data_IF_356538924269
#
_entry.id   IF_356538924269
#
_cell.length_a   1.000
_cell.length_b   1.000
_cell.length_c   1.000
_cell.angle_alpha   90.00
_cell.angle_beta   90.00
_cell.angle_gamma   90.00
#
_symmetry.space_group_name_H-M   'P 1'
#
loop_
_entity.id
_entity.type
_entity.pdbx_description
1 polymer ?
#
# COMPACT_ATOMS: atom_id res chain seq x y z
N UNK A 1 50.39 25.48 19.60
CA UNK A 1 50.15 26.58 19.08
C UNK A 1 49.05 27.09 18.25
N UNK A 2 47.72 27.80 18.40
CA UNK A 2 46.62 27.30 17.82
C UNK A 2 46.19 28.37 17.19
N UNK A 3 45.91 28.13 15.80
CA UNK A 3 45.62 29.04 14.74
C UNK A 3 44.09 29.30 14.77
N UNK A 4 43.60 30.16 14.90
CA UNK A 4 41.78 30.63 15.26
C UNK A 4 41.95 31.05 13.90
N UNK A 5 41.12 30.16 12.50
CA UNK A 5 40.72 31.43 11.54
C UNK A 5 38.98 31.68 11.94
N UNK A 6 38.87 33.06 11.58
CA UNK A 6 38.69 33.59 11.80
C UNK A 6 37.39 33.58 10.50
N UNK A 7 36.27 33.09 10.58
CA UNK A 7 35.51 32.30 9.18
C UNK A 7 34.49 34.27 8.98
N UNK A 8 34.83 35.07 8.38
CA UNK A 8 34.19 36.49 7.92
C UNK A 8 32.42 35.37 7.41
N UNK A 9 31.59 36.27 8.14
CA UNK A 9 29.84 36.00 7.76
C UNK A 9 29.72 37.71 6.63
N UNK A 10 29.44 36.40 5.61
CA UNK A 10 28.58 37.89 4.45
C UNK A 10 27.34 38.20 4.92
N UNK A 11 27.39 39.05 4.42
CA UNK A 11 26.26 39.58 4.70
C UNK A 11 24.81 39.00 4.65
N UNK A 12 23.86 38.83 5.06
CA UNK A 12 22.44 38.70 4.52
C UNK A 12 21.85 39.20 4.10
N UNK A 13 21.25 37.97 2.67
CA UNK A 13 20.48 39.14 1.76
C UNK A 13 19.03 39.55 2.24
N UNK A 14 18.32 40.85 1.11
CA UNK A 14 17.12 41.59 1.65
C UNK A 14 15.96 40.66 1.50
N UNK A 15 15.43 39.93 2.44
CA UNK A 15 13.33 39.34 2.58
C UNK A 15 13.00 40.36 1.91
N UNK A 16 12.28 39.97 0.64
CA UNK A 16 11.32 40.51 0.09
C UNK A 16 9.77 40.24 0.36
N UNK A 17 9.10 41.78 0.42
CA UNK A 17 7.83 41.10 1.08
C UNK A 17 6.73 40.27 0.40
N UNK A 18 5.75 39.45 0.73
CA UNK A 18 5.10 39.22 0.12
C UNK A 18 3.54 39.98 -0.49
N UNK A 19 2.78 39.63 -1.47
CA UNK A 19 2.20 40.74 -1.93
C UNK A 19 1.12 39.80 -1.00
N UNK A 20 -0.31 40.70 -0.02
CA UNK A 20 -1.26 41.05 0.47
C UNK A 20 -2.47 40.10 -0.39
N UNK A 21 -3.16 38.93 0.87
CA UNK A 21 -4.13 37.94 -0.14
C UNK A 21 -5.27 38.95 0.12
N UNK A 22 -5.92 40.00 -0.72
CA UNK A 22 -6.91 40.58 -0.94
C UNK A 22 -8.34 39.72 -0.09
N UNK A 23 -8.67 40.33 0.43
CA UNK A 23 -10.10 39.80 1.08
C UNK A 23 -11.21 39.99 -0.16
N UNK A 24 -12.05 39.00 -0.71
CA UNK A 24 -12.89 39.37 -1.60
C UNK A 24 -14.38 38.41 -0.84
N UNK A 25 -15.36 39.65 -0.52
CA UNK A 25 -16.52 39.21 0.23
C UNK A 25 -17.24 38.31 -0.54
N UNK A 26 -18.70 37.87 0.12
CA UNK A 26 -19.81 36.84 -0.46
C UNK A 26 -20.75 37.22 -1.27
N UNK A 27 -21.22 36.48 -2.64
CA UNK A 27 -22.24 37.51 -3.36
C UNK A 27 -22.99 35.97 -3.54
N UNK A 28 -24.19 36.63 -2.91
CA UNK A 28 -25.76 35.99 -3.32
C UNK A 28 -26.16 35.82 -4.16
N UNK A 29 -27.02 35.23 -3.70
CA UNK A 29 -28.28 35.11 -5.07
C UNK A 29 -27.92 34.03 -6.45
N UNK A 30 -28.72 32.91 -5.82
CA UNK A 30 -30.18 33.05 -7.20
C UNK A 30 -30.92 31.51 -6.77
N UNK A 31 -32.26 31.36 -6.45
CA UNK A 31 -33.11 30.31 -6.41
C UNK A 31 -33.29 30.44 -8.02
N UNK A 32 -33.48 28.88 -8.55
CA UNK A 32 -33.95 28.25 -9.85
C UNK A 32 -34.15 27.40 -9.73
N UNK A 33 -35.15 27.54 -9.83
CA UNK A 33 -36.54 26.14 -9.54
C UNK A 33 -36.14 25.36 -10.84
N UNK A 34 -35.86 24.26 -10.73
CA UNK A 34 -35.71 23.22 -12.41
C UNK A 34 -36.52 22.38 -12.26
N UNK A 35 -37.75 21.98 -12.52
CA UNK A 35 -38.32 20.67 -12.87
C UNK A 35 -37.69 19.32 -13.68
N UNK A 36 -37.67 18.67 -12.42
CA UNK A 36 -37.23 17.11 -12.84
C UNK A 36 -37.69 16.31 -13.43
N UNK A 37 -38.05 16.16 -14.56
CA UNK A 37 -39.05 14.84 -15.19
C UNK A 37 -38.19 13.49 -14.57
N UNK A 38 -38.68 12.95 -14.07
CA UNK A 38 -38.16 11.44 -13.16
C UNK A 38 -38.39 10.59 -14.49
N UNK A 39 -37.54 10.51 -15.34
CA UNK A 39 -37.64 9.42 -16.52
C UNK A 39 -37.49 7.52 -15.86
N UNK A 40 -38.03 7.41 -14.92
CA UNK A 40 -37.52 5.91 -14.58
C UNK A 40 -37.45 4.76 -15.86
N UNK A 41 -35.99 5.24 -16.24
CA UNK A 41 -35.15 3.69 -16.77
C UNK A 41 -35.30 2.15 -15.90
N UNK A 42 -36.49 1.33 -16.20
CA UNK A 42 -36.28 0.48 -15.74
C UNK A 42 -35.36 -0.62 -16.19
N UNK A 43 -34.21 -0.34 -16.39
CA UNK A 43 -33.17 -1.09 -17.25
C UNK A 43 -33.06 -2.76 -16.52
N UNK A 44 -33.30 -3.97 -17.24
CA UNK A 44 -33.07 -4.96 -16.91
C UNK A 44 -32.20 -5.42 -15.80
N UNK A 45 -32.02 -5.31 -14.87
CA UNK A 45 -30.38 -6.18 -13.76
C UNK A 45 -30.26 -7.10 -14.58
N UNK A 46 -29.27 -7.20 -15.70
CA UNK A 46 -28.23 -7.98 -16.58
C UNK A 46 -27.26 -8.46 -14.92
N UNK A 47 -27.90 -9.96 -14.45
CA UNK A 47 -27.11 -10.05 -12.88
C UNK A 47 -25.59 -10.32 -13.93
N UNK A 48 -24.77 -9.74 -13.62
CA UNK A 48 -23.59 -10.29 -14.03
C UNK A 48 -22.85 -11.49 -13.68
N UNK A 49 -23.21 -12.38 -14.53
CA UNK A 49 -22.88 -13.76 -14.71
C UNK A 49 -21.14 -13.79 -14.08
N UNK A 50 -20.64 -13.88 -12.70
CA UNK A 50 -19.07 -14.05 -12.92
C UNK A 50 -18.75 -15.69 -13.59
N UNK A 51 -18.13 -14.94 -14.71
CA UNK A 51 -17.66 -16.25 -15.29
C UNK A 51 -16.77 -17.31 -14.06
N UNK A 52 -17.11 -18.70 -14.43
CA UNK A 52 -16.26 -19.62 -13.93
C UNK A 52 -15.05 -19.13 -13.65
N UNK A 53 -14.03 -19.27 -12.59
CA UNK A 53 -12.23 -18.90 -12.82
C UNK A 53 -11.60 -19.58 -13.83
N UNK A 54 -10.90 -19.26 -14.77
CA UNK A 54 -10.54 -19.94 -15.91
C UNK A 54 -9.23 -21.40 -15.11
N UNK A 55 -8.55 -22.46 -15.39
CA UNK A 55 -7.36 -22.92 -15.49
C UNK A 55 -6.62 -22.39 -15.30
N UNK A 56 -6.06 -23.04 -13.76
CA UNK A 56 -4.91 -22.51 -12.95
C UNK A 56 -4.12 -22.26 -14.20
N UNK A 57 -3.10 -21.35 -14.05
CA UNK A 57 -1.74 -20.77 -14.69
C UNK A 57 -0.41 -21.79 -14.60
N UNK A 58 -0.30 -22.39 -15.82
CA UNK A 58 0.81 -23.05 -15.80
C UNK A 58 2.41 -22.71 -15.24
N UNK A 59 3.76 -23.30 -14.68
CA UNK A 59 4.66 -22.36 -14.29
C UNK A 59 5.31 -21.37 -14.90
N UNK A 60 5.50 -21.86 -16.73
CA UNK A 60 5.73 -20.72 -17.46
C UNK A 60 4.79 -19.61 -17.17
N UNK A 61 3.91 -19.94 -17.86
CA UNK A 61 2.57 -18.75 -17.41
C UNK A 61 2.50 -17.70 -15.91
N UNK A 62 3.34 -18.29 -15.23
CA UNK A 62 3.34 -17.41 -13.64
C UNK A 62 4.52 -16.85 -13.87
N UNK A 63 5.90 -17.59 -14.40
CA UNK A 63 7.05 -16.45 -14.48
C UNK A 63 6.72 -15.78 -15.34
N UNK A 64 6.38 -16.00 -16.23
CA UNK A 64 5.66 -14.58 -17.72
C UNK A 64 5.38 -13.42 -17.19
N UNK A 65 4.30 -13.87 -16.72
CA UNK A 65 3.47 -12.99 -15.47
C UNK A 65 3.97 -12.01 -14.56
N UNK A 66 5.18 -12.57 -13.65
CA UNK A 66 6.04 -11.81 -12.70
C UNK A 66 7.20 -11.05 -13.88
N UNK A 67 7.79 -11.81 -14.30
CA UNK A 67 8.88 -11.36 -15.79
C UNK A 67 8.39 -9.75 -15.98
N UNK A 68 6.68 -9.72 -16.51
CA UNK A 68 6.38 -8.46 -17.56
C UNK A 68 6.78 -7.48 -16.51
N UNK A 69 6.51 -6.42 -17.36
CA UNK A 69 6.32 -5.08 -16.98
C UNK A 69 5.07 -4.52 -17.04
N UNK A 70 4.08 -3.66 -16.18
CA UNK A 70 3.33 -3.22 -15.47
C UNK A 70 3.29 -1.75 -15.54
N UNK A 71 2.19 -0.96 -16.64
CA UNK A 71 2.00 0.14 -16.31
C UNK A 71 1.25 0.93 -15.53
N UNK A 72 0.02 0.06 -15.38
CA UNK A 72 -1.02 0.55 -14.50
C UNK A 72 -1.12 -0.28 -12.99
N UNK A 73 -0.84 -1.95 -13.33
CA UNK A 73 -0.99 -2.41 -12.11
C UNK A 73 -0.35 -4.64 -12.43
N UNK A 74 -0.30 -5.25 -11.83
CA UNK A 74 -0.48 -6.64 -12.29
C UNK A 74 -2.24 -6.71 -12.49
N UNK A 75 -1.99 -7.69 -12.99
CA UNK A 75 -3.55 -8.28 -13.41
C UNK A 75 -4.19 -9.03 -12.60
N UNK A 76 -4.91 -8.87 -11.66
CA UNK A 76 -5.25 -9.16 -10.31
C UNK A 76 -6.15 -10.96 -10.95
N UNK A 77 -6.84 -10.52 -12.17
CA UNK A 77 -7.59 -11.91 -12.18
C UNK A 77 -6.35 -13.14 -12.64
N UNK A 78 -5.61 -12.83 -13.25
CA UNK A 78 -4.48 -13.91 -13.91
C UNK A 78 -3.40 -14.09 -12.55
N UNK A 79 -2.97 -13.80 -11.80
CA UNK A 79 -2.36 -13.82 -10.84
C UNK A 79 -3.11 -14.41 -9.44
N UNK A 80 -4.27 -14.13 -9.14
CA UNK A 80 -5.42 -15.41 -8.87
C UNK A 80 -5.76 -16.61 -9.10
N UNK A 81 -5.20 -16.70 -10.32
CA UNK A 81 -5.26 -17.78 -10.84
C UNK A 81 -3.78 -18.92 -10.99
N UNK A 82 -2.86 -18.72 -10.34
CA UNK A 82 -1.48 -18.96 -9.90
C UNK A 82 -2.36 -20.21 -9.17
N UNK A 83 -1.83 -21.65 -9.78
CA UNK A 83 -2.07 -22.87 -8.97
C UNK A 83 -0.95 -23.03 -7.63
N UNK A 84 -1.20 -24.05 -7.10
CA UNK A 84 0.05 -24.28 -6.45
C UNK A 84 1.25 -25.02 -6.74
N UNK A 85 1.54 -25.33 -7.75
CA UNK A 85 2.99 -25.96 -8.57
C UNK A 85 3.55 -24.18 -9.28
N UNK A 86 2.81 -23.25 -9.68
CA UNK A 86 3.40 -21.50 -9.62
C UNK A 86 3.21 -21.03 -8.65
N UNK A 87 2.54 -21.13 -7.57
CA UNK A 87 3.24 -20.47 -5.92
C UNK A 87 4.53 -21.34 -5.67
N UNK A 88 4.83 -22.37 -5.55
CA UNK A 88 5.84 -22.97 -5.11
C UNK A 88 6.91 -22.54 -5.98
N UNK A 89 6.74 -22.42 -6.84
CA UNK A 89 8.10 -21.47 -7.89
C UNK A 89 7.70 -20.07 -7.68
N UNK A 90 7.13 -19.19 -7.17
CA UNK A 90 6.92 -17.59 -7.13
C UNK A 90 7.84 -17.54 -5.54
N UNK A 91 7.88 -18.58 -4.87
CA UNK A 91 8.46 -18.85 -3.26
C UNK A 91 10.12 -18.96 -3.40
N UNK A 92 10.96 -19.99 -4.25
CA UNK A 92 11.67 -20.09 -5.51
C UNK A 92 12.57 -18.68 -5.57
N UNK A 93 11.61 -18.33 -6.80
CA UNK A 93 11.96 -17.24 -7.12
C UNK A 93 12.17 -15.67 -5.81
N UNK A 94 11.28 -15.81 -4.80
CA UNK A 94 11.51 -15.08 -3.98
C UNK A 94 13.15 -14.96 -3.45
N UNK A 95 13.71 -16.57 -3.00
CA UNK A 95 14.71 -16.61 -2.60
C UNK A 95 16.21 -16.61 -3.59
N UNK A 96 15.59 -16.22 -4.75
CA UNK A 96 16.45 -16.32 -5.94
C UNK A 96 17.49 -14.94 -6.00
N UNK A 97 18.51 -14.27 -5.53
CA UNK A 97 19.15 -13.28 -5.88
C UNK A 97 19.07 -12.56 -7.27
N UNK A 98 19.14 -13.44 -8.36
CA UNK A 98 19.50 -13.10 -9.50
C UNK A 98 17.67 -12.86 -10.17
N UNK A 99 16.70 -12.87 -9.49
CA UNK A 99 15.46 -12.90 -9.60
C UNK A 99 14.99 -11.25 -8.80
N UNK A 100 15.91 -10.43 -8.70
CA UNK A 100 15.68 -9.31 -7.69
C UNK A 100 15.04 -8.72 -8.40
N UNK A 101 14.74 -8.07 -9.55
CA UNK A 101 14.39 -7.04 -10.47
C UNK A 101 12.56 -7.70 -10.27
N UNK A 102 12.38 -8.61 -10.53
CA UNK A 102 10.66 -9.01 -10.22
C UNK A 102 10.56 -9.48 -8.80
N UNK A 103 11.40 -9.17 -7.95
CA UNK A 103 10.46 -9.47 -6.23
C UNK A 103 9.61 -9.09 -6.06
N UNK A 104 9.34 -7.94 -6.38
CA UNK A 104 8.05 -6.96 -6.69
C UNK A 104 6.91 -7.31 -7.27
N UNK A 105 6.61 -8.15 -8.34
CA UNK A 105 5.94 -8.74 -9.07
C UNK A 105 5.83 -9.96 -7.87
N UNK A 106 6.67 -10.57 -7.83
CA UNK A 106 6.64 -12.03 -6.97
C UNK A 106 5.76 -11.50 -5.50
N UNK A 107 6.16 -10.73 -5.00
CA UNK A 107 5.35 -10.46 -4.09
C UNK A 107 4.00 -9.90 -3.63
N UNK A 108 3.67 -9.11 -4.75
CA UNK A 108 2.38 -9.12 -5.55
C UNK A 108 1.50 -10.12 -5.58
N UNK A 109 2.13 -11.43 -6.86
CA UNK A 109 1.32 -12.17 -7.08
C UNK A 109 0.80 -13.50 -6.10
N UNK A 110 2.38 -13.34 -5.09
CA UNK A 110 1.56 -14.05 -3.82
C UNK A 110 0.62 -13.82 -2.99
N UNK A 111 0.49 -12.32 -2.79
CA UNK A 111 -0.40 -11.51 -1.74
C UNK A 111 -1.60 -12.24 -2.49
N UNK A 112 -1.92 -11.79 -3.90
CA UNK A 112 -3.31 -12.06 -4.52
C UNK A 112 -3.20 -13.28 -4.58
N UNK A 113 -2.15 -14.38 -5.00
CA UNK A 113 -2.57 -15.88 -5.06
C UNK A 113 -3.40 -16.12 -3.69
N UNK A 114 -2.82 -15.81 -2.93
CA UNK A 114 -2.92 -16.56 -1.25
C UNK A 114 -2.14 -17.56 -1.24
N UNK A 115 -1.68 -18.35 -2.11
CA UNK A 115 -1.40 -19.74 -1.62
C UNK A 115 -0.74 -20.09 -0.40
N UNK A 116 -0.72 -21.36 -0.03
CA UNK A 116 -0.36 -22.08 0.98
C UNK A 116 1.41 -21.54 1.35
N UNK A 117 1.67 -21.35 2.59
CA UNK A 117 3.14 -20.32 2.93
C UNK A 117 3.72 -19.29 1.98
N UNK A 118 2.60 -18.86 1.21
CA UNK A 118 2.96 -17.07 1.24
C UNK A 118 3.20 -16.40 2.34
N UNK A 119 2.44 -16.65 3.12
CA UNK A 119 2.26 -15.07 4.03
C UNK A 119 4.18 -15.68 5.21
N UNK A 120 4.56 -16.72 4.94
CA UNK A 120 5.84 -17.42 5.47
C UNK A 120 6.93 -16.62 4.56
N UNK A 121 6.69 -17.08 2.90
CA UNK A 121 7.93 -16.01 2.43
C UNK A 121 7.95 -15.24 2.14
N UNK A 122 6.88 -14.23 2.36
CA UNK A 122 6.50 -12.34 2.12
C UNK A 122 7.87 -12.39 3.40
N UNK A 123 6.90 -13.08 4.56
CA UNK A 123 7.88 -12.62 5.89
C UNK A 123 9.18 -12.73 6.09
N UNK A 124 9.75 -13.75 5.55
CA UNK A 124 11.32 -13.93 5.72
C UNK A 124 11.53 -13.06 4.58
N UNK A 125 11.24 -13.07 3.32
CA UNK A 125 11.94 -12.07 2.62
C UNK A 125 12.13 -11.04 3.29
N UNK A 126 11.22 -9.89 3.96
CA UNK A 126 11.00 -8.72 4.64
C UNK A 126 11.40 -8.98 5.98
N UNK A 127 12.23 -9.88 6.33
CA UNK A 127 12.83 -9.93 7.94
C UNK A 127 14.19 -9.99 7.76
N UNK A 128 14.66 -10.33 6.41
CA UNK A 128 16.06 -10.96 5.65
C UNK A 128 17.20 -9.56 6.43
N UNK A 129 17.64 -9.73 7.47
CA UNK A 129 18.65 -8.63 7.65
C UNK A 129 19.15 -7.85 6.95
N UNK A 130 19.28 -6.62 6.25
CA UNK A 130 19.81 -5.49 5.35
C UNK A 130 20.72 -4.48 6.12
N UNK A 131 21.79 -4.20 5.57
CA UNK A 131 22.47 -3.26 6.09
C UNK A 131 23.09 -2.08 4.87
N UNK A 132 23.47 -1.09 5.27
CA UNK A 132 24.12 -0.13 4.01
C UNK A 132 22.84 0.36 2.76
N UNK A 133 23.26 0.73 1.86
CA UNK A 133 22.67 1.28 0.93
C UNK A 133 21.82 0.29 0.35
N UNK A 134 20.19 0.20 -0.09
CA UNK A 134 19.49 -0.59 -0.93
C UNK A 134 19.77 -0.79 -2.33
N UNK A 135 19.74 -1.84 -3.17
CA UNK A 135 19.08 -1.28 -4.62
C UNK A 135 18.06 -0.65 -4.87
N UNK A 136 17.77 -0.47 -6.03
CA UNK A 136 16.28 0.12 -6.21
C UNK A 136 15.33 -1.08 -6.82
N UNK A 137 15.98 -1.88 -6.89
CA UNK A 137 14.82 -3.31 -7.04
C UNK A 137 14.23 -3.65 -5.58
N UNK A 138 15.64 -3.78 -4.63
CA UNK A 138 15.01 -4.16 -3.04
C UNK A 138 14.37 -3.11 -2.67
N UNK A 139 15.14 -2.19 -2.87
CA UNK A 139 13.94 -0.69 -2.32
C UNK A 139 12.32 -0.87 -3.07
N UNK A 140 12.25 -1.30 -4.15
CA UNK A 140 10.68 -1.39 -4.51
C UNK A 140 10.15 -2.37 -4.47
N UNK A 141 10.65 -3.35 -4.27
CA UNK A 141 9.83 -4.54 -3.38
C UNK A 141 9.57 -4.30 -1.91
N UNK A 142 10.28 -3.63 -1.44
CA UNK A 142 10.49 -3.20 -0.70
C UNK A 142 8.81 -2.73 0.30
N UNK A 143 8.67 -1.73 -0.66
CA UNK A 143 7.37 -0.33 -0.66
C UNK A 143 6.39 -1.39 -1.44
N UNK A 144 5.75 -2.26 -2.11
CA UNK A 144 5.30 -2.74 -2.10
C UNK A 144 4.77 -3.94 -1.46
N UNK A 145 5.54 -4.11 -0.47
CA UNK A 145 5.20 -5.06 1.18
C UNK A 145 3.82 -5.12 1.96
N UNK A 146 3.59 -4.29 1.86
CA UNK A 146 2.24 -3.83 2.83
C UNK A 146 0.82 -3.93 1.65
N UNK A 147 1.19 -3.78 0.67
CA UNK A 147 -0.36 -3.86 -0.45
C UNK A 147 0.04 -5.45 -0.89
N UNK A 148 1.05 -5.99 -0.79
CA UNK A 148 0.78 -7.30 -1.09
C UNK A 148 0.56 -8.27 0.26
N UNK A 149 0.91 -7.99 1.35
CA UNK A 149 0.42 -8.44 3.05
C UNK A 149 -1.25 -8.04 3.16
N UNK A 150 -1.95 -6.77 2.53
CA UNK A 150 -3.10 -6.28 2.17
C UNK A 150 -3.78 -7.45 2.00
N UNK A 151 -3.50 -7.47 0.25
CA UNK A 151 -4.34 -8.60 -0.46
C UNK A 151 -4.08 -10.27 -0.12
N UNK A 152 -2.88 -10.49 1.03
CA UNK A 152 -2.87 -11.83 1.39
C UNK A 152 -3.90 -11.79 2.36
N UNK A 153 -4.52 -10.58 3.63
CA UNK A 153 -5.17 -10.86 4.77
C UNK A 153 -6.90 -11.19 3.78
N UNK A 154 -7.13 -11.27 2.60
CA UNK A 154 -8.55 -11.45 2.25
C UNK A 154 -8.10 -13.21 2.37
N UNK A 155 -6.95 -14.08 2.41
CA UNK A 155 -7.05 -15.87 2.10
C UNK A 155 -6.05 -16.40 3.18
N UNK A 156 -4.67 -15.37 4.60
CA UNK A 156 -4.43 -15.43 5.59
C UNK A 156 -4.86 -14.31 6.46
N UNK A 157 -5.81 -14.49 7.22
CA UNK A 157 -5.77 -13.31 8.66
C UNK A 157 -5.00 -12.88 9.18
N UNK A 158 -3.45 -13.70 9.34
CA UNK A 158 -2.35 -14.03 10.34
C UNK A 158 -1.80 -12.59 9.29
N UNK A 159 -2.03 -12.30 7.91
CA UNK A 159 -1.21 -11.03 7.74
C UNK A 159 -1.54 -9.66 7.94
N UNK A 160 -3.09 -9.54 8.63
CA UNK A 160 -3.34 -8.50 9.70
C UNK A 160 -2.30 -8.48 10.60
N UNK A 161 -2.04 -9.00 11.16
CA UNK A 161 -0.98 -9.42 12.40
C UNK A 161 0.37 -8.72 12.36
N UNK A 162 0.48 -8.98 10.79
CA UNK A 162 2.37 -8.83 10.44
C UNK A 162 1.99 -7.49 10.47
N UNK A 163 0.96 -6.87 9.32
CA UNK A 163 0.83 -5.54 8.72
C UNK A 163 0.69 -4.26 10.22
N UNK A 164 -0.21 -4.56 11.45
CA UNK A 164 0.06 -4.33 12.77
C UNK A 164 1.05 -4.32 13.69
N UNK A 165 2.49 -5.35 13.30
CA UNK A 165 3.49 -5.59 13.85
C UNK A 165 4.10 -4.22 13.35
N UNK A 166 3.87 -3.92 11.78
CA UNK A 166 4.72 -2.66 11.55
C UNK A 166 5.10 -1.74 12.07
N UNK A 167 3.90 -1.04 13.16
CA UNK A 167 3.44 -0.12 13.88
C UNK A 167 4.89 0.01 15.01
N UNK A 168 5.12 -1.57 15.40
CA UNK A 168 5.91 -1.86 16.72
C UNK A 168 7.27 -1.69 16.39
N UNK A 169 7.99 -1.70 14.75
CA UNK A 169 9.33 -2.23 14.71
C UNK A 169 9.97 -0.88 14.72
N UNK A 170 11.26 -1.61 14.57
CA UNK A 170 12.63 -0.53 15.15
C UNK A 170 12.94 0.24 13.61
N UNK A 171 13.09 1.58 13.89
CA UNK A 171 13.89 2.20 12.69
C UNK A 171 15.02 1.07 11.42
N UNK A 172 14.78 0.79 10.27
CA UNK A 172 15.36 -0.16 9.43
C UNK A 172 16.98 0.43 9.69
N UNK A 173 18.00 -0.37 9.51
CA UNK A 173 19.67 -0.36 9.84
C UNK A 173 20.18 0.07 7.70
N UNK A 174 19.07 -0.04 7.40
CA UNK A 174 19.63 0.26 5.82
C UNK A 174 18.97 1.59 4.98
N UNK A 175 19.31 2.21 3.70
CA UNK A 175 18.80 3.84 3.69
C UNK A 175 18.54 3.05 1.86
N UNK A 176 17.99 4.18 1.32
CA UNK A 176 18.16 4.12 -0.07
C UNK A 176 18.26 5.83 -0.33
N UNK A 177 18.89 6.20 -1.28
CA UNK A 177 19.13 7.27 -1.15
C UNK A 177 18.93 8.29 -0.07
N UNK A 178 17.84 9.34 -0.05
CA UNK A 178 17.58 10.05 1.08
C UNK A 178 16.10 9.63 2.12
N UNK A 179 16.02 8.20 1.72
CA UNK A 179 15.40 7.34 2.48
C UNK A 179 16.04 6.97 3.95
N UNK A 180 16.16 7.05 4.78
CA UNK A 180 16.97 6.51 5.83
C UNK A 180 16.30 6.76 7.04
N UNK A 181 16.42 5.83 8.36
CA UNK A 181 16.18 6.26 9.75
C UNK A 181 14.48 6.32 9.74
N UNK A 182 14.33 6.91 10.58
CA UNK A 182 13.04 7.66 11.05
C UNK A 182 11.93 7.91 9.91
N UNK A 183 12.48 8.24 8.59
CA UNK A 183 11.55 8.24 7.49
C UNK A 183 11.37 7.37 6.47
N UNK A 184 11.86 5.73 6.73
CA UNK A 184 11.44 4.54 6.12
C UNK A 184 10.27 4.27 7.36
N UNK A 185 10.73 4.17 8.06
CA UNK A 185 9.74 3.70 9.43
C UNK A 185 8.61 4.24 9.20
N UNK A 186 8.09 5.68 9.27
CA UNK A 186 7.21 6.31 8.62
C UNK A 186 6.51 5.66 7.18
N UNK A 187 7.67 5.53 6.42
CA UNK A 187 6.64 5.40 5.24
C UNK A 187 6.50 4.26 5.51
N UNK A 188 6.54 2.81 6.00
CA UNK A 188 6.18 1.54 5.76
C UNK A 188 4.92 1.50 7.22
N UNK A 189 4.78 2.62 8.37
CA UNK A 189 3.76 2.43 8.80
C UNK A 189 3.04 3.23 7.77
N UNK A 190 2.97 4.15 7.12
CA UNK A 190 2.02 4.42 6.12
C UNK A 190 1.17 3.29 4.84
N UNK A 191 2.34 3.13 4.49
CA UNK A 191 1.68 1.42 4.15
C UNK A 191 0.98 0.45 4.65
N UNK A 192 1.27 0.40 5.82
CA UNK A 192 0.71 -0.39 6.59
C UNK A 192 -1.15 -0.04 6.89
N UNK A 193 -0.96 0.88 7.26
CA UNK A 193 -2.28 1.92 7.32
C UNK A 193 -3.13 2.06 6.44
N UNK A 194 -2.47 2.42 5.16
CA UNK A 194 -3.77 1.97 4.08
C UNK A 194 -3.83 0.22 3.71
N UNK A 195 -2.50 -0.71 3.76
CA UNK A 195 -3.14 -1.56 3.10
C UNK A 195 -4.27 -2.42 3.97
N UNK A 196 -4.38 -1.85 5.58
CA UNK A 196 -4.84 -2.50 6.32
C UNK A 196 -6.88 -1.84 6.05
N UNK A 197 -6.88 -0.41 5.67
CA UNK A 197 -7.77 0.16 5.13
C UNK A 197 -8.32 -0.42 4.41
N UNK A 198 -7.64 -0.94 2.88
CA UNK A 198 -8.40 -1.32 1.77
C UNK A 198 -8.50 -2.82 1.67
N UNK A 199 -8.04 -3.92 2.86
CA UNK A 199 -9.19 -4.83 3.03
C UNK A 199 -10.09 -4.75 2.92
N UNK A 200 -10.76 -3.82 3.98
CA UNK A 200 -12.49 -3.69 4.50
C UNK A 200 -12.77 -5.35 5.44
N UNK A 201 -11.71 -5.38 5.92
CA UNK A 201 -12.00 -6.58 6.96
C UNK A 201 -12.41 -6.11 8.38
N UNK A 202 -12.74 -6.67 9.19
CA UNK A 202 -13.43 -5.92 10.42
C UNK A 202 -11.77 -6.51 11.38
N UNK A 203 -11.02 -7.47 11.39
CA UNK A 203 -10.04 -7.65 11.79
C UNK A 203 -8.86 -6.32 11.84
N UNK A 204 -8.99 -6.05 10.76
CA UNK A 204 -7.99 -4.78 10.23
C UNK A 204 -8.62 -3.38 10.81
N UNK A 205 -9.78 -3.27 10.48
CA UNK A 205 -10.49 -1.86 11.43
C UNK A 205 -10.14 -1.68 12.80
N UNK A 206 -10.48 -3.24 13.59
CA UNK A 206 -9.57 -3.35 15.14
C UNK A 206 -7.92 -2.83 15.06
N UNK A 207 -7.60 -3.55 14.33
CA UNK A 207 -5.86 -2.86 14.05
C UNK A 207 -5.51 -1.55 14.01
N UNK A 208 -6.52 -1.00 13.40
CA UNK A 208 -6.14 0.74 13.16
C UNK A 208 -6.68 1.06 14.32
N UNK A 209 -7.34 0.61 15.08
CA UNK A 209 -8.41 1.43 15.97
C UNK A 209 -7.03 0.86 17.52
N UNK A 210 -6.55 -0.20 18.03
CA UNK A 210 -5.46 -0.60 18.54
C UNK A 210 -4.12 0.17 18.46
N UNK A 211 -3.87 0.72 17.12
CA UNK A 211 -2.64 1.23 16.46
C UNK A 211 -2.99 2.71 16.83
N UNK A 212 -4.39 3.27 16.92
CA UNK A 212 -4.69 4.99 16.33
C UNK A 212 -4.14 5.30 18.21
N UNK A 213 -4.69 4.25 19.25
CA UNK A 213 -4.96 4.48 20.65
C UNK A 213 -3.54 4.33 21.70
N UNK A 214 -2.51 3.79 20.57
CA UNK A 214 -1.16 3.53 21.17
C UNK A 214 -0.34 4.20 20.46
N UNK A 215 -0.01 5.26 19.40
CA UNK A 215 0.05 6.44 18.97
C UNK A 215 -0.19 7.63 19.62
N UNK A 216 1.60 8.30 20.09
CA UNK A 216 1.70 9.23 20.30
C UNK A 216 1.94 10.88 19.29
N UNK A 217 2.51 9.88 18.14
CA UNK A 217 2.46 11.21 17.05
C UNK A 217 1.04 11.67 16.51
N UNK A 218 1.74 13.18 16.22
CA UNK A 218 -0.08 13.61 15.84
C UNK A 218 -0.22 13.66 14.41
N UNK A 219 0.92 13.58 13.60
CA UNK A 219 0.89 13.14 12.16
C UNK A 219 0.43 12.06 11.88
N UNK A 220 0.88 10.87 12.40
CA UNK A 220 0.27 9.39 12.68
C UNK A 220 -1.04 9.39 12.69
N UNK A 221 -1.46 9.71 13.92
CA UNK A 221 -3.01 9.90 14.43
C UNK A 221 -3.67 10.56 13.10
N UNK A 222 -3.17 11.73 12.79
CA UNK A 222 -4.67 12.14 11.69
C UNK A 222 -4.38 10.90 10.47
N UNK A 223 -3.40 10.80 9.90
CA UNK A 223 -3.53 9.64 9.04
C UNK A 223 -4.23 8.42 9.38
N UNK A 224 -4.06 7.63 10.67
CA UNK A 224 -4.34 6.77 10.78
C UNK A 224 -6.37 7.29 10.74
N UNK A 225 -6.76 8.30 11.66
CA UNK A 225 -8.06 8.81 11.56
C UNK A 225 -8.55 8.88 9.58
N UNK A 226 -7.95 8.96 9.31
CA UNK A 226 -8.18 9.15 7.49
C UNK A 226 -8.28 7.82 7.04
N UNK A 227 -7.57 6.76 7.78
CA UNK A 227 -7.32 5.24 7.10
C UNK A 227 -8.41 4.57 7.74
N UNK A 228 -9.23 4.85 8.70
CA UNK A 228 -10.12 4.36 9.25
C UNK A 228 -11.33 4.60 8.78
N UNK A 229 -11.77 6.00 8.28
CA UNK A 229 -12.84 6.79 7.63
C UNK A 229 -12.66 5.85 6.17
N UNK A 230 -11.75 5.68 5.46
CA UNK A 230 -11.12 4.76 4.30
C UNK A 230 -12.00 2.94 4.19
N UNK A 231 -11.62 2.87 5.82
CA UNK A 231 -12.01 1.21 5.89
C UNK A 231 -13.49 1.34 5.57
N UNK A 232 -14.17 2.06 6.64
CA UNK A 232 -15.08 2.32 6.53
C UNK A 232 -16.25 2.36 5.85
N UNK A 233 -15.49 2.82 4.61
CA UNK A 233 -16.08 2.77 3.21
C UNK A 233 -15.82 1.32 2.65
N UNK A 234 -15.15 0.89 2.80
CA UNK A 234 -14.63 -0.18 2.07
C UNK A 234 -15.07 -1.41 2.61
N UNK A 235 -15.69 -1.23 3.63
CA UNK A 235 -16.37 -2.33 4.60
C UNK A 235 -17.60 -2.21 3.94
N UNK A 236 -18.30 -1.40 4.06
CA UNK A 236 -19.60 -0.78 3.18
C UNK A 236 -19.58 -1.83 1.65
N UNK A 237 -18.33 -1.54 1.19
CA UNK A 237 -18.46 -1.58 -0.21
C UNK A 237 -18.64 -3.36 -0.32
N UNK A 238 -18.22 -4.19 0.49
CA UNK A 238 -17.86 -5.47 0.56
C UNK A 238 -18.88 -6.34 1.19
N UNK A 239 -19.92 -5.50 1.89
CA UNK A 239 -20.79 -5.94 2.71
C UNK A 239 -22.21 -5.79 1.51
N UNK A 240 -22.51 -4.93 0.61
CA UNK A 240 -22.93 -4.92 -0.47
C UNK A 240 -22.29 -5.66 -1.92
N UNK A 241 -20.94 -6.01 -1.66
CA UNK A 241 -21.01 -6.80 -2.97
C UNK A 241 -21.32 -8.67 -2.27
N UNK A 242 -21.48 -8.45 -1.09
CA UNK A 242 -21.84 -10.20 -0.28
C UNK A 242 -23.67 -10.52 -0.23
N UNK A 243 -24.51 -9.22 -0.42
CA UNK A 243 -25.75 -9.57 -0.62
C UNK A 243 -26.50 -9.96 -2.32
N UNK A 244 -25.50 -9.68 -3.06
CA UNK A 244 -25.41 -9.90 -4.62
C UNK A 244 -25.27 -11.54 -4.90
#
# INVERSE_FOLDING_TARGET
MAHRSLSRRGPSPPVRPRPGRGDSAPARLAAGLATLVLVSFLAPFASAQVAPPGPPLSIEETEALVHARYFEAMPEEQAARIGSEGAARLIEMLADPEERESHQNVLLALGICGAPGALEAISDWATEPREGELDRATFKAWQVLPHALGRLAEHDPRAVARLEAVFAEDTPAWHFRQHRGPRLARLAQRGAASALAETGLPSAGRALGRVERRSSDPELDAHLRAMRARHGERARARARERVR
#
